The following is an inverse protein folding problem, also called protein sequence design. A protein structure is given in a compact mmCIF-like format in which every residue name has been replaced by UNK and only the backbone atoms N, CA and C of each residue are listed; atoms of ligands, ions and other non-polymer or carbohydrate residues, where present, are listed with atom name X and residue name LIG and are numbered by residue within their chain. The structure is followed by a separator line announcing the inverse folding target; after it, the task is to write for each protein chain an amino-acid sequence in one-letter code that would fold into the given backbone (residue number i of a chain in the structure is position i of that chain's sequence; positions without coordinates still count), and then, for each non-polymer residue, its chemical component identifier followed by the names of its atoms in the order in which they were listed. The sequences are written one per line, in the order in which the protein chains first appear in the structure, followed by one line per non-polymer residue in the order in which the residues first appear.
data_IF_305124288258
#
_entry.id   IF_305124288258
#
_cell.length_a   1.000
_cell.length_b   1.000
_cell.length_c   1.000
_cell.angle_alpha   90.00
_cell.angle_beta   90.00
_cell.angle_gamma   90.00
#
_symmetry.space_group_name_H-M   'P 1'
#
loop_
_entity.id
_entity.type
_entity.pdbx_description
1 polymer ?
#
# COMPACT_ATOMS: atom_id res chain seq x y z
N UNK A 1 -12.46 -15.59 10.76
CA UNK A 1 -12.68 -16.37 9.68
C UNK A 1 -13.13 -17.74 10.25
N UNK A 2 -13.95 -18.83 9.60
CA UNK A 2 -14.77 -19.91 10.24
C UNK A 2 -14.90 -20.77 8.79
N UNK A 3 -15.67 -22.01 9.32
CA UNK A 3 -16.09 -23.05 8.28
C UNK A 3 -17.33 -22.28 7.68
N UNK A 4 -17.95 -21.29 7.90
CA UNK A 4 -18.73 -20.85 7.12
C UNK A 4 -18.75 -19.77 5.89
N UNK A 5 -17.40 -19.30 5.63
CA UNK A 5 -17.03 -18.64 5.15
C UNK A 5 -16.20 -19.27 3.66
N UNK A 6 -16.22 -18.59 2.55
CA UNK A 6 -15.59 -18.83 1.33
C UNK A 6 -14.72 -17.78 1.12
N UNK A 7 -13.46 -18.18 1.06
CA UNK A 7 -12.16 -17.20 0.62
C UNK A 7 -11.92 -17.36 -0.79
N UNK A 8 -11.34 -16.31 -1.64
CA UNK A 8 -10.55 -16.22 -2.90
C UNK A 8 -9.16 -15.14 -2.79
N UNK A 9 -8.11 -15.65 -2.67
CA UNK A 9 -7.04 -15.37 -2.64
C UNK A 9 -6.66 -15.16 -3.84
N UNK A 10 -6.49 -13.37 -4.48
CA UNK A 10 -6.05 -12.92 -5.53
C UNK A 10 -4.60 -12.80 -5.64
N UNK A 11 -4.17 -12.85 -4.14
CA UNK A 11 -2.64 -13.10 -3.92
C UNK A 11 -1.62 -14.36 -4.90
N UNK A 12 -0.55 -14.18 -5.38
CA UNK A 12 -0.16 -15.60 -6.13
C UNK A 12 0.29 -16.43 -5.23
N UNK A 13 0.06 -17.90 -5.52
CA UNK A 13 0.53 -18.86 -4.15
C UNK A 13 2.09 -18.80 -4.05
N UNK A 14 2.47 -18.64 -4.98
CA UNK A 14 4.38 -18.02 -4.57
C UNK A 14 5.11 -17.09 -3.82
N UNK A 15 3.85 -15.95 -3.64
CA UNK A 15 4.38 -14.72 -2.83
C UNK A 15 3.85 -14.70 -1.20
N UNK A 16 4.69 -15.44 -0.59
CA UNK A 16 4.29 -15.44 0.90
C UNK A 16 3.37 -17.02 1.02
N UNK A 17 2.85 -17.88 0.11
CA UNK A 17 2.12 -18.85 0.13
C UNK A 17 0.36 -18.01 0.46
N UNK A 18 0.19 -17.35 -1.21
CA UNK A 18 -0.69 -16.53 -0.94
C UNK A 18 -1.00 -16.26 0.38
N UNK A 19 -0.19 -15.46 0.95
CA UNK A 19 -0.32 -14.84 2.24
C UNK A 19 -0.84 -15.73 3.70
N UNK A 20 -0.41 -16.70 3.01
CA UNK A 20 -0.66 -17.75 4.38
C UNK A 20 -2.14 -18.60 4.33
N UNK A 21 -3.38 -17.99 3.45
CA UNK A 21 -4.21 -18.27 3.42
C UNK A 21 -4.88 -20.21 3.18
N UNK A 22 -4.25 -20.43 2.24
CA UNK A 22 -4.45 -22.21 1.96
C UNK A 22 -4.22 -22.71 3.74
N UNK A 23 -3.16 -22.38 4.27
CA UNK A 23 -3.20 -23.11 5.61
C UNK A 23 -4.04 -22.99 6.36
N UNK A 24 -4.38 -21.31 6.74
CA UNK A 24 -5.92 -21.29 7.79
C UNK A 24 -7.22 -21.85 7.52
N UNK A 25 -7.27 -21.21 5.86
CA UNK A 25 -8.63 -22.12 5.06
C UNK A 25 -8.45 -23.89 5.75
N UNK A 26 -7.37 -24.57 5.37
CA UNK A 26 -7.56 -25.77 5.92
C UNK A 26 -7.49 -25.86 7.55
N UNK A 27 -6.92 -25.01 8.46
CA UNK A 27 -7.49 -25.30 9.34
C UNK A 27 -8.84 -25.16 10.52
N UNK A 28 -9.41 -24.24 9.56
CA UNK A 28 -10.47 -23.44 10.42
C UNK A 28 -11.93 -24.27 9.52
N UNK A 29 -11.71 -25.03 8.23
CA UNK A 29 -12.54 -25.75 7.33
C UNK A 29 -13.41 -24.57 6.53
N UNK A 30 -12.70 -23.23 6.47
CA UNK A 30 -12.91 -22.45 5.05
C UNK A 30 -13.41 -22.82 3.79
N UNK A 31 -13.87 -22.92 2.91
CA UNK A 31 -13.66 -22.76 1.27
C UNK A 31 -13.00 -22.28 0.89
N UNK A 32 -11.89 -22.57 0.26
CA UNK A 32 -10.96 -21.80 -0.66
C UNK A 32 -11.22 -21.91 -1.95
N UNK A 33 -11.18 -21.03 -2.87
CA UNK A 33 -11.49 -20.57 -4.49
C UNK A 33 -10.37 -19.81 -4.93
N UNK A 34 -9.65 -21.04 -6.18
CA UNK A 34 -8.71 -20.44 -6.75
C UNK A 34 -8.82 -19.59 -8.23
N UNK A 35 -8.79 -18.81 -8.09
CA UNK A 35 -8.59 -17.95 -9.56
C UNK A 35 -8.23 -18.08 -10.85
N UNK A 36 -6.95 -19.25 -10.88
CA UNK A 36 -6.50 -19.29 -11.74
C UNK A 36 -5.46 -18.51 -12.63
N UNK A 37 -5.44 -18.57 -13.29
CA UNK A 37 -4.45 -17.30 -14.22
C UNK A 37 -5.27 -15.98 -14.66
N UNK A 38 -6.68 -16.09 -14.47
CA UNK A 38 -7.68 -14.94 -14.79
C UNK A 38 -8.12 -14.18 -13.86
N UNK A 39 -6.96 -12.71 -13.52
CA UNK A 39 -7.12 -11.83 -12.71
C UNK A 39 -7.76 -10.52 -13.05
N UNK A 40 -8.21 -10.40 -14.33
CA UNK A 40 -9.17 -9.50 -14.75
C UNK A 40 -10.17 -8.63 -14.05
N UNK A 41 -10.97 -8.16 -13.98
CA UNK A 41 -11.78 -7.64 -12.89
C UNK A 41 -13.01 -7.94 -13.33
N UNK A 42 -13.45 -8.53 -14.16
CA UNK A 42 -14.50 -9.24 -14.92
C UNK A 42 -14.73 -10.66 -14.33
N UNK A 43 -13.76 -11.34 -14.46
CA UNK A 43 -13.52 -12.68 -13.88
C UNK A 43 -13.79 -12.62 -12.97
N UNK A 44 -12.75 -12.10 -11.88
CA UNK A 44 -12.66 -11.80 -10.84
C UNK A 44 -14.30 -11.57 -9.78
N UNK A 45 -14.90 -10.92 -10.51
CA UNK A 45 -15.99 -10.64 -10.30
C UNK A 45 -17.29 -11.61 -10.24
N UNK A 46 -17.35 -12.12 -11.26
CA UNK A 46 -18.05 -13.77 -11.57
C UNK A 46 -18.14 -14.43 -11.09
N UNK A 47 -16.54 -14.85 -10.30
CA UNK A 47 -15.95 -15.87 -9.30
C UNK A 47 -16.23 -15.29 -8.01
N UNK A 48 -16.58 -14.17 -7.64
CA UNK A 48 -17.10 -13.55 -6.18
C UNK A 48 -18.90 -13.84 -6.29
N UNK A 49 -19.20 -13.72 -7.20
CA UNK A 49 -20.86 -14.12 -7.21
C UNK A 49 -21.27 -15.50 -7.28
N UNK A 50 -20.22 -16.29 -8.35
CA UNK A 50 -20.78 -17.65 -8.30
C UNK A 50 -20.72 -18.57 -7.41
N UNK A 51 -19.15 -18.48 -6.72
CA UNK A 51 -18.70 -19.04 -5.67
C UNK A 51 -19.22 -18.72 -4.40
N UNK A 52 -20.03 -17.59 -3.90
CA UNK A 52 -20.62 -16.83 -2.89
C UNK A 52 -19.58 -16.44 -1.85
N UNK A 53 -18.13 -15.86 -2.41
CA UNK A 53 -17.28 -14.92 -1.66
C UNK A 53 -17.58 -14.23 -0.52
N UNK A 54 -17.10 -14.65 0.49
CA UNK A 54 -17.38 -13.85 1.61
C UNK A 54 -16.80 -13.01 2.20
N UNK A 55 -14.73 -13.46 1.80
CA UNK A 55 -13.25 -13.09 2.03
C UNK A 55 -12.44 -12.86 0.64
N UNK A 56 -11.99 -11.82 0.49
CA UNK A 56 -11.23 -11.59 -0.72
C UNK A 56 -9.86 -11.08 -0.10
N UNK A 57 -8.36 -11.53 -0.69
CA UNK A 57 -7.50 -10.22 -0.50
C UNK A 57 -6.30 -10.28 -1.70
N UNK A 58 -6.24 -9.25 -1.66
CA UNK A 58 -5.27 -8.63 -3.19
C UNK A 58 -4.20 -7.51 -2.69
N UNK A 59 -4.17 -6.74 -3.89
CA UNK A 59 -3.04 -5.43 -4.21
C UNK A 59 -3.95 -4.65 -4.60
N UNK A 60 -3.33 -3.47 -4.26
CA UNK A 60 -4.15 -2.29 -5.02
C UNK A 60 -4.73 -2.04 -6.32
N UNK A 61 -4.07 -2.59 -6.68
CA UNK A 61 -3.94 -2.81 -8.90
C UNK A 61 -5.05 -3.27 -8.98
N UNK A 62 -5.25 -4.69 -8.37
CA UNK A 62 -6.51 -5.67 -8.68
C UNK A 62 -7.65 -4.84 -7.67
N UNK A 63 -7.66 -4.48 -6.71
CA UNK A 63 -8.84 -3.51 -6.43
C UNK A 63 -9.33 -2.30 -7.21
N UNK A 64 -8.63 -1.53 -7.62
CA UNK A 64 -8.73 -0.32 -7.93
C UNK A 64 -9.51 -0.67 -9.88
N UNK A 65 -9.08 -1.61 -10.05
CA UNK A 65 -9.28 -2.33 -11.56
C UNK A 65 -11.11 -3.18 -11.12
N UNK A 66 -11.15 -3.62 -10.36
CA UNK A 66 -12.74 -3.86 -9.47
C UNK A 66 -13.79 -2.45 -9.54
N UNK A 67 -13.17 -1.82 -8.43
CA UNK A 67 -13.73 -0.78 -8.37
C UNK A 67 -14.45 -0.14 -9.91
N UNK A 68 -13.41 0.05 -10.56
CA UNK A 68 -13.72 0.90 -11.87
C UNK A 68 -14.76 0.03 -12.84
N UNK A 69 -14.40 -1.33 -12.79
CA UNK A 69 -15.62 -2.06 -13.24
C UNK A 69 -16.85 -2.01 -12.47
N UNK A 70 -17.11 -1.89 -11.05
CA UNK A 70 -18.40 -1.77 -10.44
C UNK A 70 -18.98 -0.46 -10.79
N UNK A 71 -17.77 0.66 -10.69
CA UNK A 71 -18.55 1.95 -10.89
C UNK A 71 -19.65 2.23 -12.66
N UNK A 72 -18.70 1.32 -13.40
CA UNK A 72 -19.32 1.48 -14.63
C UNK A 72 -20.55 0.42 -14.79
N UNK A 73 -20.81 -0.51 -13.85
CA UNK A 73 -21.95 -1.47 -13.83
C UNK A 73 -22.36 -2.31 -12.65
N UNK A 74 -22.53 -0.87 -11.66
CA UNK A 74 -23.23 -0.99 -10.51
C UNK A 74 -23.96 -2.22 -10.22
N UNK A 75 -25.04 -2.69 -10.87
CA UNK A 75 -25.97 -4.04 -10.90
C UNK A 75 -25.41 -5.00 -11.02
N UNK A 76 -24.57 -5.62 -11.46
CA UNK A 76 -23.85 -6.32 -12.34
C UNK A 76 -23.80 -7.61 -11.87
N UNK A 77 -23.53 -7.67 -10.81
CA UNK A 77 -23.19 -8.72 -9.85
C UNK A 77 -24.07 -8.54 -8.30
N UNK A 78 -23.90 -9.60 -7.90
CA UNK A 78 -24.26 -9.83 -6.46
C UNK A 78 -23.35 -10.09 -5.43
N UNK A 79 -22.83 -9.23 -5.21
CA UNK A 79 -21.44 -9.07 -4.14
C UNK A 79 -22.02 -9.09 -2.34
N UNK A 80 -23.52 -9.38 -2.35
CA UNK A 80 -24.09 -9.20 -0.85
C UNK A 80 -23.40 -9.91 -0.18
N UNK A 81 -22.69 -11.50 -0.20
CA UNK A 81 -21.82 -12.18 0.64
C UNK A 81 -20.21 -11.46 0.72
N UNK A 82 -20.05 -10.44 0.15
CA UNK A 82 -18.73 -10.28 0.04
C UNK A 82 -18.79 -9.11 1.17
N UNK A 83 -18.15 -9.26 2.61
CA UNK A 83 -18.33 -8.18 3.49
C UNK A 83 -16.77 -8.07 4.22
N UNK A 84 -15.40 -8.91 3.00
CA UNK A 84 -14.49 -8.36 3.72
C UNK A 84 -13.38 -8.85 2.77
N UNK A 85 -12.44 -7.40 2.26
CA UNK A 85 -11.34 -7.26 1.30
C UNK A 85 -9.96 -6.78 2.13
N UNK A 86 -9.38 -7.58 1.74
CA UNK A 86 -7.94 -7.66 2.53
C UNK A 86 -7.12 -6.73 1.18
N UNK A 87 -6.39 -5.64 1.55
CA UNK A 87 -5.62 -4.77 1.15
C UNK A 87 -4.39 -5.16 1.66
N UNK A 88 -3.25 -5.40 1.01
CA UNK A 88 -1.56 -5.28 1.14
C UNK A 88 -0.79 -5.27 0.29
N UNK A 89 0.80 -5.74 0.59
CA UNK A 89 1.30 -5.64 -0.31
C UNK A 89 1.92 -4.15 -0.90
N UNK A 90 1.06 -3.19 -0.72
CA UNK A 90 1.69 -1.77 -1.10
C UNK A 90 0.49 -0.62 -0.37
N UNK A 91 0.59 0.07 -0.05
CA UNK A 91 0.30 1.31 0.32
C UNK A 91 -1.10 1.36 -0.43
N UNK A 92 -2.66 1.69 0.01
CA UNK A 92 -3.98 1.17 -0.32
C UNK A 92 -5.07 2.98 -0.28
N UNK A 93 -4.57 3.30 -1.58
CA UNK A 93 -5.21 4.78 -1.76
C UNK A 93 -6.57 5.27 -0.78
N UNK A 94 -6.18 5.74 -0.04
CA UNK A 94 -7.57 6.51 0.67
C UNK A 94 -8.81 6.65 -0.53
N UNK A 95 -8.83 7.26 -1.28
CA UNK A 95 -9.84 7.14 -2.62
C UNK A 95 -10.60 5.87 -2.62
N UNK A 96 -9.71 5.07 -3.34
CA UNK A 96 -10.10 3.51 -3.53
C UNK A 96 -10.75 2.82 -2.37
N UNK A 97 -10.07 3.15 -0.93
CA UNK A 97 -11.04 2.35 0.02
C UNK A 97 -12.38 3.45 0.34
N UNK A 98 -12.30 4.55 -0.07
CA UNK A 98 -13.87 5.37 0.29
C UNK A 98 -14.34 5.03 -1.05
N UNK A 99 -14.13 4.89 -2.21
CA UNK A 99 -14.75 4.18 -3.04
C UNK A 99 -15.56 3.12 -2.83
N UNK A 100 -14.46 1.97 -2.47
CA UNK A 100 -15.61 0.49 -2.05
C UNK A 100 -16.58 1.15 -0.93
N UNK A 101 -16.36 1.58 0.00
CA UNK A 101 -17.36 1.86 1.34
C UNK A 101 -18.45 2.91 1.12
N UNK A 102 -18.13 3.57 0.41
CA UNK A 102 -19.65 4.76 -0.06
C UNK A 102 -20.38 4.20 -0.81
N UNK A 103 -19.41 3.63 -2.29
CA UNK A 103 -20.31 3.71 -3.63
C UNK A 103 -20.88 2.44 -3.72
N UNK A 104 -20.48 0.93 -2.75
CA UNK A 104 -20.65 -0.39 -2.99
C UNK A 104 -20.73 -0.77 -1.56
N UNK A 105 -20.92 -0.40 -0.39
CA UNK A 105 -21.09 -0.71 0.98
C UNK A 105 -20.02 -1.66 1.17
N UNK A 106 -18.96 -1.69 0.77
CA UNK A 106 -17.55 -2.94 1.05
C UNK A 106 -16.51 -2.43 2.03
N UNK A 107 -16.23 -3.30 2.69
CA UNK A 107 -15.32 -2.86 3.91
C UNK A 107 -13.91 -3.50 3.07
N UNK A 108 -13.00 -2.56 3.59
CA UNK A 108 -11.72 -2.84 3.01
C UNK A 108 -10.86 -2.76 4.21
N UNK A 109 -9.88 -4.25 4.71
CA UNK A 109 -9.23 -3.77 5.52
C UNK A 109 -7.66 -3.68 5.02
N UNK A 110 -6.97 -2.98 5.42
CA UNK A 110 -5.67 -2.52 5.16
C UNK A 110 -4.86 -3.35 6.08
N UNK A 111 -3.82 -4.09 5.61
CA UNK A 111 -2.52 -4.32 6.62
C UNK A 111 -1.24 -4.56 5.82
N UNK A 112 -0.30 -4.91 6.72
CA UNK A 112 0.93 -4.57 6.05
C UNK A 112 2.01 -5.77 6.80
N UNK A 113 2.95 -6.17 5.98
CA UNK A 113 3.97 -7.61 6.64
C UNK A 113 4.56 -7.57 5.21
N UNK A 114 5.51 -8.92 5.59
CA UNK A 114 6.20 -9.23 4.31
C UNK A 114 6.87 -10.25 4.61
N UNK A 115 7.78 -11.45 3.73
CA UNK A 115 7.81 -12.56 3.54
C UNK A 115 8.45 -12.65 5.21
N UNK A 116 8.93 -12.01 5.93
CA UNK A 116 9.98 -12.15 7.23
C UNK A 116 8.79 -11.79 8.09
N UNK A 117 7.57 -11.28 7.95
CA UNK A 117 7.09 -11.34 9.29
C UNK A 117 5.59 -12.41 8.50
N UNK A 118 5.80 -13.81 8.36
CA UNK A 118 5.46 -14.81 7.86
C UNK A 118 3.26 -14.56 7.80
N UNK A 119 3.23 -13.82 7.12
CA UNK A 119 3.63 -12.86 6.41
C UNK A 119 3.52 -11.64 7.15
N UNK A 120 1.99 -11.45 8.04
CA UNK A 120 1.00 -10.16 8.47
C UNK A 120 1.80 -9.67 9.64
N UNK A 121 1.92 -8.53 9.57
CA UNK A 121 2.58 -8.03 11.01
C UNK A 121 1.47 -7.10 11.40
N UNK A 122 0.48 -6.18 10.91
CA UNK A 122 -0.43 -5.11 11.13
C UNK A 122 -1.55 -5.32 10.05
N UNK A 123 -2.59 -4.94 10.59
CA UNK A 123 -4.09 -5.22 10.16
C UNK A 123 -4.60 -3.51 10.79
N UNK A 124 -5.23 -3.10 9.78
CA UNK A 124 -6.16 -1.89 10.37
C UNK A 124 -7.71 -2.37 11.03
N UNK A 125 -7.77 -2.54 11.76
CA UNK A 125 -9.11 -2.30 12.83
C UNK A 125 -9.12 -0.72 13.31
N UNK A 126 -10.66 -0.87 14.14
CA UNK A 126 -10.51 0.16 14.88
C UNK A 126 -10.94 0.02 16.42
N UNK A 127 -10.20 0.94 16.99
CA UNK A 127 -10.33 0.62 18.48
C UNK A 127 -11.09 1.75 19.15
N UNK A 128 -11.75 1.08 19.93
CA UNK A 128 -12.36 2.33 21.41
C UNK A 128 -13.15 3.18 20.30
N UNK A 129 -13.57 4.67 20.73
CA UNK A 129 -14.02 5.78 20.00
C UNK A 129 -14.21 5.55 18.24
N UNK A 130 -13.01 4.78 17.97
CA UNK A 130 -13.04 5.02 16.71
C UNK A 130 -13.75 4.21 15.79
N UNK A 131 -14.52 3.44 16.74
CA UNK A 131 -15.93 2.75 15.88
C UNK A 131 -16.85 3.62 15.47
N UNK A 132 -17.16 4.43 16.46
CA UNK A 132 -18.30 5.46 16.71
C UNK A 132 -17.78 6.61 15.98
N UNK A 133 -16.46 6.92 15.35
CA UNK A 133 -15.91 8.22 14.87
C UNK A 133 -16.76 8.48 13.80
N UNK A 134 -16.75 9.75 13.17
CA UNK A 134 -17.27 10.04 11.60
C UNK A 134 -16.77 9.30 10.94
N UNK A 135 -17.54 9.46 9.83
CA UNK A 135 -16.86 8.37 8.58
C UNK A 135 -15.40 8.96 7.70
N UNK A 136 -14.94 10.19 7.70
CA UNK A 136 -13.63 10.59 7.00
C UNK A 136 -12.85 10.21 8.34
N UNK A 137 -12.99 10.48 9.59
CA UNK A 137 -11.86 9.59 10.60
C UNK A 137 -11.70 8.46 10.26
N UNK A 138 -12.90 7.60 10.36
CA UNK A 138 -12.56 6.46 10.05
C UNK A 138 -11.97 5.66 8.77
N UNK A 139 -12.07 6.27 7.61
CA UNK A 139 -11.37 6.59 6.43
C UNK A 139 -9.86 6.87 6.76
N UNK A 140 -9.68 7.82 7.49
CA UNK A 140 -8.03 7.93 7.30
C UNK A 140 -7.31 6.81 8.39
N UNK A 141 -8.18 6.50 9.36
CA UNK A 141 -7.68 5.31 10.12
C UNK A 141 -7.39 4.06 9.07
N UNK A 142 -8.52 3.24 8.41
CA UNK A 142 -8.05 2.49 7.56
C UNK A 142 -7.14 2.63 6.47
N UNK A 143 -6.93 3.76 6.16
CA UNK A 143 -6.09 4.09 4.66
C UNK A 143 -4.68 4.27 5.64
N UNK A 144 -4.32 3.95 7.07
CA UNK A 144 -3.18 3.58 7.36
C UNK A 144 -3.08 1.84 7.42
N UNK A 145 -1.65 1.28 7.64
CA UNK A 145 -1.63 -0.13 7.83
C UNK A 145 -2.05 -0.71 8.87
N UNK A 146 -2.44 -0.12 10.21
CA UNK A 146 -2.85 -0.74 10.99
C UNK A 146 -1.80 -0.46 12.29
N UNK A 147 -2.73 -1.33 13.22
CA UNK A 147 -2.13 -1.62 14.32
C UNK A 147 -1.25 -3.13 14.80
N UNK A 148 -0.45 -3.37 15.44
CA UNK A 148 0.62 -4.75 15.25
C UNK A 148 -0.62 -5.64 15.75
N UNK A 149 -0.66 -6.53 14.99
CA UNK A 149 -1.23 -8.00 15.50
C UNK A 149 -0.38 -8.39 16.88
N UNK A 150 -1.34 -8.85 17.74
CA UNK A 150 -1.08 -9.68 19.24
C UNK A 150 0.21 -10.20 19.26
N UNK A 151 1.32 -9.97 19.98
CA UNK A 151 2.84 -10.45 20.09
C UNK A 151 3.55 -9.77 18.80
N UNK A 152 3.11 -8.84 17.74
CA UNK A 152 4.25 -8.10 17.77
C UNK A 152 4.54 -6.75 18.03
N UNK A 153 5.69 -6.09 17.96
CA UNK A 153 6.27 -5.26 18.37
C UNK A 153 6.81 -4.22 17.36
N UNK A 154 6.35 -3.25 17.01
CA UNK A 154 6.75 -2.22 16.24
C UNK A 154 7.45 -0.85 17.19
N UNK A 155 8.68 -0.23 16.59
CA UNK A 155 9.17 0.45 16.67
C UNK A 155 9.80 1.76 15.55
N UNK A 156 9.86 2.77 14.96
CA UNK A 156 10.59 3.62 14.88
C UNK A 156 12.14 4.09 15.11
N UNK A 157 12.83 4.12 14.30
CA UNK A 157 14.23 4.84 14.71
C UNK A 157 14.80 5.78 13.31
N UNK A 158 15.08 6.95 13.87
CA UNK A 158 15.89 8.15 13.22
C UNK A 158 17.04 7.81 13.08
N UNK A 159 17.35 8.35 11.81
CA UNK A 159 18.54 8.60 11.19
C UNK A 159 20.21 9.19 12.60
N UNK A 160 19.66 9.16 14.09
CA UNK A 160 20.28 9.25 15.18
C UNK A 160 20.54 8.07 15.76
N UNK A 161 19.44 7.12 15.55
CA UNK A 161 19.84 5.71 16.51
C UNK A 161 18.12 5.83 17.27
N UNK A 162 17.50 7.05 17.70
CA UNK A 162 16.62 7.03 18.78
C UNK A 162 15.44 6.72 17.91
N UNK A 163 14.72 6.05 18.85
CA UNK A 163 13.02 6.19 18.79
C UNK A 163 12.30 7.44 18.32
N UNK A 164 11.26 7.22 17.58
CA UNK A 164 10.42 8.77 16.82
C UNK A 164 9.25 8.50 17.92
N UNK A 165 8.55 9.76 17.73
CA UNK A 165 7.49 10.17 18.80
C UNK A 165 6.72 9.30 17.91
N UNK A 166 5.07 8.83 18.39
CA UNK A 166 3.77 8.84 18.21
C UNK A 166 3.20 10.10 17.55
N UNK A 167 3.35 10.98 17.00
CA UNK A 167 2.81 12.17 16.25
C UNK A 167 1.93 12.29 14.79
N UNK A 168 2.32 11.25 14.41
CA UNK A 168 2.03 11.15 13.24
C UNK A 168 2.92 11.48 11.75
N UNK A 169 3.87 12.53 12.66
CA UNK A 169 4.57 13.48 11.87
C UNK A 169 6.16 12.95 12.02
N UNK A 170 6.25 12.47 13.17
CA UNK A 170 7.97 11.88 13.18
C UNK A 170 7.98 10.45 12.37
N UNK A 171 9.47 10.66 11.46
CA UNK A 171 9.45 9.41 10.26
C UNK A 171 10.41 8.99 10.66
N UNK A 172 10.69 7.30 10.87
CA UNK A 172 12.23 6.72 11.09
C UNK A 172 11.77 5.07 10.35
N UNK A 173 13.18 4.90 10.45
CA UNK A 173 12.97 3.40 9.66
C UNK A 173 12.45 2.48 10.73
N UNK A 174 10.95 1.57 9.66
CA UNK A 174 10.31 0.61 10.78
C UNK A 174 10.74 -0.54 11.21
N UNK A 175 11.01 -1.03 12.24
CA UNK A 175 11.58 -2.04 12.66
C UNK A 175 10.52 -3.30 13.82
N UNK A 176 10.62 -4.39 13.54
CA UNK A 176 9.72 -5.55 13.75
C UNK A 176 10.42 -6.55 15.10
N UNK A 177 9.31 -6.63 15.68
CA UNK A 177 9.50 -8.08 16.44
C UNK A 177 8.93 -8.80 16.98
N UNK A 178 8.78 -10.11 16.79
CA UNK A 178 7.41 -11.23 17.25
C UNK A 178 7.82 -12.27 17.05
N UNK A 179 7.08 -13.13 17.62
CA UNK A 179 7.47 -15.43 17.70
C UNK A 179 7.35 -15.60 15.87
N UNK A 180 7.00 -14.87 15.41
CA UNK A 180 6.82 -15.30 13.80
C UNK A 180 7.66 -14.56 13.07
N UNK A 181 8.71 -13.13 13.37
CA UNK A 181 9.24 -12.67 12.62
C UNK A 181 10.43 -13.73 12.26
N UNK A 182 10.81 -13.49 10.96
CA UNK A 182 12.04 -14.12 11.21
C UNK A 182 13.32 -13.66 11.95
N UNK A 183 14.26 -14.75 11.94
CA UNK A 183 15.20 -14.98 12.67
C UNK A 183 16.81 -14.56 11.63
N UNK A 184 16.47 -14.87 10.84
CA UNK A 184 17.66 -14.60 10.03
C UNK A 184 17.35 -15.26 8.04
N UNK A 185 18.48 -14.66 7.79
CA UNK A 185 17.93 -15.45 6.40
C UNK A 185 19.16 -16.64 6.22
N UNK A 186 18.80 -17.46 5.50
CA UNK A 186 19.47 -18.84 5.17
C UNK A 186 20.85 -18.66 4.26
N UNK A 187 22.03 -19.30 5.16
CA UNK A 187 23.06 -19.54 4.59
C UNK A 187 23.55 -17.74 3.83
N UNK A 188 22.91 -16.75 4.29
CA UNK A 188 23.72 -15.30 4.00
C UNK A 188 24.06 -14.45 4.96
N UNK A 189 24.79 -14.46 5.88
CA UNK A 189 25.92 -13.73 6.85
C UNK A 189 26.02 -12.38 6.75
N UNK A 190 25.76 -12.45 5.77
CA UNK A 190 26.37 -10.71 4.92
C UNK A 190 24.59 -9.78 5.03
N UNK A 191 23.56 -10.54 5.20
CA UNK A 191 22.23 -10.22 5.80
C UNK A 191 22.11 -10.12 7.03
N UNK A 192 22.93 -10.64 8.19
CA UNK A 192 22.56 -10.49 9.42
C UNK A 192 23.07 -8.56 10.38
N UNK A 193 23.26 -8.12 9.73
CA UNK A 193 22.84 -6.60 10.16
C UNK A 193 21.52 -6.22 9.76
N UNK A 194 20.79 -6.50 9.41
CA UNK A 194 19.33 -6.73 9.27
C UNK A 194 19.04 -6.92 10.60
N UNK A 195 19.13 -7.21 11.54
CA UNK A 195 18.75 -7.67 13.21
C UNK A 195 19.88 -6.88 13.85
N UNK A 196 18.93 -5.97 14.75
CA UNK A 196 19.82 -5.27 15.84
C UNK A 196 19.95 -6.50 16.94
N UNK A 197 21.41 -6.40 17.63
CA UNK A 197 21.73 -6.99 18.60
C UNK A 197 20.63 -7.30 19.94
N UNK A 198 19.50 -6.33 19.89
CA UNK A 198 18.55 -6.55 20.74
C UNK A 198 17.02 -7.49 20.10
N UNK A 199 17.21 -7.88 18.93
CA UNK A 199 16.39 -8.70 18.28
C UNK A 199 15.46 -8.31 17.52
N UNK A 200 15.79 -6.69 17.02
CA UNK A 200 14.42 -6.13 16.41
C UNK A 200 15.24 -6.23 14.55
N UNK A 201 14.44 -6.53 13.57
CA UNK A 201 14.52 -6.64 12.31
C UNK A 201 14.27 -5.37 11.49
N UNK A 202 15.24 -5.00 10.92
CA UNK A 202 14.97 -4.16 10.11
C UNK A 202 14.41 -3.98 8.71
N UNK A 203 13.00 -3.48 8.69
CA UNK A 203 12.22 -4.00 7.51
C UNK A 203 12.89 -3.17 6.23
N UNK A 204 13.34 -1.90 6.54
CA UNK A 204 13.68 -1.12 5.38
C UNK A 204 12.59 -0.22 4.73
N UNK A 205 11.49 -0.06 5.65
CA UNK A 205 10.62 0.90 5.28
C UNK A 205 10.17 2.02 5.87
N UNK A 206 10.07 3.12 5.39
CA UNK A 206 10.26 4.27 6.46
C UNK A 206 8.46 4.13 7.21
N UNK A 207 8.17 4.74 8.22
CA UNK A 207 7.02 4.66 8.92
C UNK A 207 7.00 6.20 9.88
N UNK A 208 5.35 6.15 9.89
CA UNK A 208 4.91 6.99 11.14
C UNK A 208 4.34 6.41 12.16
N UNK A 209 4.05 7.27 13.13
CA UNK A 209 3.22 6.38 14.25
C UNK A 209 1.87 7.63 14.69
N UNK A 210 0.77 7.09 14.80
CA UNK A 210 -0.11 7.71 15.09
C UNK A 210 -0.39 7.45 16.40
N UNK A 211 -0.88 8.82 17.40
CA UNK A 211 -0.90 8.01 18.68
C UNK A 211 -1.50 7.36 19.20
N UNK A 212 -2.38 6.81 18.35
CA UNK A 212 -2.73 5.38 18.99
C UNK A 212 -2.59 4.31 18.47
N UNK A 213 -1.24 4.23 17.87
CA UNK A 213 -0.42 2.75 17.79
C UNK A 213 -0.52 2.57 16.52
N UNK A 214 -1.28 3.26 15.45
CA UNK A 214 -1.60 3.08 13.55
C UNK A 214 -0.07 3.47 13.41
N UNK A 215 0.65 2.12 12.58
CA UNK A 215 1.55 2.61 11.70
C UNK A 215 1.38 3.11 10.28
N UNK A 216 2.25 4.14 9.97
CA UNK A 216 1.84 4.35 9.14
C UNK A 216 3.25 4.48 7.88
N UNK A 217 2.68 3.71 6.72
CA UNK A 217 4.13 3.20 5.96
C UNK A 217 4.46 5.15 4.56
N UNK A 218 5.30 5.41 5.06
CA UNK A 218 5.71 6.86 4.06
C UNK A 218 6.55 6.16 3.46
N UNK A 219 7.07 5.25 3.14
CA UNK A 219 8.02 4.92 2.07
C UNK A 219 8.79 3.73 2.23
N UNK A 220 9.99 3.36 1.13
CA UNK A 220 10.67 2.29 1.44
C UNK A 220 12.20 3.23 1.66
N UNK A 221 12.95 2.80 2.55
CA UNK A 221 14.07 3.93 2.68
C UNK A 221 15.11 3.87 1.64
N UNK A 222 14.85 3.06 0.49
CA UNK A 222 15.26 3.47 -0.79
C UNK A 222 14.72 4.23 -1.79
N UNK A 223 13.23 4.39 -1.35
CA UNK A 223 12.54 5.11 -2.33
C UNK A 223 11.81 6.86 -1.73
N UNK A 224 12.17 6.50 -0.80
CA UNK A 224 12.14 8.18 0.39
C UNK A 224 13.07 9.37 -0.83
N UNK A 225 12.59 10.24 -0.81
CA UNK A 225 13.16 11.01 -1.42
C UNK A 225 13.74 12.69 -0.31
N UNK A 226 15.05 12.40 -0.74
CA UNK A 226 16.14 13.13 0.12
C UNK A 226 16.16 14.90 -0.28
N UNK A 227 15.25 15.26 0.11
CA UNK A 227 15.45 17.04 -0.66
C UNK A 227 15.94 17.91 0.31
N UNK A 228 17.25 17.84 0.27
CA UNK A 228 17.86 19.08 1.00
C UNK A 228 18.02 18.82 2.72
N UNK A 229 18.01 17.83 2.99
CA UNK A 229 17.94 16.85 4.25
C UNK A 229 16.67 16.39 4.86
N UNK A 230 15.67 16.95 4.24
CA UNK A 230 14.55 16.70 4.64
C UNK A 230 14.01 15.53 3.64
N UNK A 231 12.99 14.52 4.30
CA UNK A 231 12.22 13.44 3.81
C UNK A 231 11.22 13.88 3.23
N UNK A 232 10.60 13.47 2.03
CA UNK A 232 9.55 13.36 1.15
C UNK A 232 9.01 12.54 1.39
N UNK A 233 7.77 11.92 1.44
CA UNK A 233 7.39 10.26 0.96
C UNK A 233 6.87 10.46 -0.46
N UNK A 234 7.74 9.88 -1.29
CA UNK A 234 6.49 9.40 -2.77
C UNK A 234 5.20 9.01 -2.76
N UNK A 235 4.92 7.75 -1.52
CA UNK A 235 3.97 7.05 -1.19
C UNK A 235 2.55 8.28 -0.79
N UNK A 236 3.17 8.84 -0.42
CA UNK A 236 2.02 10.59 -0.13
C UNK A 236 1.68 11.07 -1.41
N UNK A 237 2.48 11.65 -1.94
CA UNK A 237 2.16 12.20 -2.98
C UNK A 237 1.68 10.90 -4.26
N UNK A 238 1.98 9.55 -4.55
CA UNK A 238 1.15 9.00 -5.22
C UNK A 238 -0.02 9.24 -4.71
N UNK A 239 -0.44 8.54 -3.68
CA UNK A 239 -1.69 8.87 -3.02
C UNK A 239 -3.00 9.97 -3.42
N UNK A 240 -1.99 11.31 -3.27
CA UNK A 240 -2.79 12.28 -3.26
C UNK A 240 -3.04 12.51 -5.14
N UNK A 241 -1.97 12.50 -5.59
CA UNK A 241 -2.41 12.84 -7.09
C UNK A 241 -3.21 11.15 -7.89
N UNK A 242 -3.36 10.10 -7.71
CA UNK A 242 -4.60 9.29 -7.38
C UNK A 242 -5.79 9.46 -7.32
N UNK A 243 -5.86 10.70 -6.05
CA UNK A 243 -6.99 10.92 -5.61
C UNK A 243 -7.42 12.16 -6.93
N UNK A 244 -6.35 12.78 -7.54
CA UNK A 244 -7.43 13.87 -8.90
C UNK A 244 -8.30 12.91 -10.09
N UNK A 245 -9.01 13.57 -9.83
CA UNK A 245 -10.02 12.73 -11.54
C UNK A 245 -9.33 12.11 -12.57
N UNK A 246 -8.44 13.17 -12.94
CA UNK A 246 -7.75 12.54 -14.68
C UNK A 246 -6.68 11.85 -14.63
N UNK A 247 -6.54 11.37 -13.19
CA UNK A 247 -5.22 10.58 -12.79
C UNK A 247 -5.67 8.83 -12.30
N UNK A 248 -5.46 8.07 -13.27
CA UNK A 248 -5.29 6.53 -13.73
C UNK A 248 -4.33 6.01 -12.39
N UNK A 249 -2.87 6.10 -12.59
CA UNK A 249 -2.49 5.85 -12.02
C UNK A 249 -0.86 6.65 -11.49
N UNK A 250 -0.09 7.00 -10.31
CA UNK A 250 0.99 7.80 -10.36
C UNK A 250 1.90 6.93 -9.41
N UNK A 251 3.26 7.46 -10.08
CA UNK A 251 4.34 6.71 -9.60
C UNK A 251 5.32 8.38 -9.19
N UNK A 252 5.61 8.36 -8.14
CA UNK A 252 6.66 9.74 -7.75
C UNK A 252 8.28 8.66 -7.93
N UNK A 253 8.96 9.30 -8.26
CA UNK A 253 10.81 8.68 -7.54
C UNK A 253 11.08 10.25 -7.55
N UNK A 254 12.74 9.77 -6.62
CA UNK A 254 13.96 10.75 -6.75
C UNK A 254 14.31 10.83 -8.11
N UNK A 255 14.35 12.11 -8.65
CA UNK A 255 15.63 12.72 -9.45
C UNK A 255 16.71 13.07 -8.91
N UNK A 256 18.04 13.17 -9.23
CA UNK A 256 19.33 14.17 -9.12
C UNK A 256 19.17 15.54 -9.05
N UNK A 257 19.31 16.23 -7.73
CA UNK A 257 19.32 17.93 -8.27
C UNK A 257 20.83 18.35 -7.57
N UNK A 258 21.04 19.51 -8.35
CA UNK A 258 22.61 19.88 -8.27
C UNK A 258 22.44 20.72 -6.60
N UNK A 259 21.21 21.28 -6.02
CA UNK A 259 21.48 22.22 -4.45
C UNK A 259 20.67 21.13 -4.01
N UNK A 260 19.41 20.39 -3.98
CA UNK A 260 18.90 19.84 -3.07
C UNK A 260 18.99 18.23 -3.17
N UNK A 261 20.16 17.58 -3.53
CA UNK A 261 20.13 16.67 -3.34
C UNK A 261 19.31 15.55 -4.40
N UNK A 262 18.48 15.65 -4.26
CA UNK A 262 17.09 14.86 -4.60
C UNK A 262 15.81 15.70 -4.89
N UNK A 263 15.27 15.27 -5.87
CA UNK A 263 13.75 16.39 -6.05
C UNK A 263 12.79 15.20 -6.68
N UNK A 264 11.30 15.28 -6.14
CA UNK A 264 10.36 14.40 -6.93
C UNK A 264 9.96 14.85 -8.24
N UNK A 265 9.94 13.54 -9.17
CA UNK A 265 9.35 13.43 -10.35
C UNK A 265 7.90 12.64 -10.33
N UNK A 266 6.83 12.95 -10.57
CA UNK A 266 6.24 12.39 -10.90
C UNK A 266 5.85 11.48 -12.20
N UNK A 267 5.60 9.99 -11.88
CA UNK A 267 5.51 9.77 -13.47
C UNK A 267 3.57 9.42 -13.34
N UNK A 268 3.12 9.86 -14.22
CA UNK A 268 1.25 9.75 -14.43
C UNK A 268 0.98 9.26 -15.43
N UNK A 269 -0.31 7.87 -15.33
CA UNK A 269 -1.13 7.11 -15.94
C UNK A 269 -2.36 7.99 -16.28
N UNK A 270 -3.04 8.65 -17.13
CA UNK A 270 -4.32 9.34 -17.15
C UNK A 270 -5.36 8.38 -17.31
N UNK A 271 -6.26 8.59 -16.57
CA UNK A 271 -7.96 8.50 -16.80
C UNK A 271 -7.97 8.12 -18.71
N UNK A 272 -8.63 7.22 -19.10
CA UNK A 272 -9.36 7.58 -20.68
C UNK A 272 -10.09 8.69 -21.30
N UNK A 273 -9.52 9.51 -21.86
CA UNK A 273 -10.39 10.76 -22.40
C UNK A 273 -10.05 11.59 -21.39
N UNK A 274 -9.27 11.52 -20.26
CA UNK A 274 -8.69 12.77 -19.74
C UNK A 274 -7.51 13.59 -20.23
N UNK A 275 -7.21 14.80 -20.05
CA UNK A 275 -6.60 15.66 -19.75
C UNK A 275 -6.02 15.84 -18.24
N UNK A 276 -4.58 16.42 -18.26
CA UNK A 276 -3.82 17.10 -17.34
C UNK A 276 -2.72 17.57 -17.48
N UNK A 277 -2.40 19.25 -16.85
CA UNK A 277 -1.02 19.37 -17.22
C UNK A 277 -0.22 19.49 -15.96
N UNK A 278 1.21 19.49 -15.27
CA UNK A 278 1.70 19.83 -14.91
C UNK A 278 1.51 21.04 -13.58
N UNK A 279 1.08 21.89 -13.94
CA UNK A 279 0.29 22.93 -13.03
C UNK A 279 -0.85 22.75 -12.65
N UNK A 280 -1.75 22.06 -13.23
CA UNK A 280 -3.63 21.97 -12.16
C UNK A 280 -2.75 20.43 -11.36
N UNK A 281 -1.70 19.42 -11.85
CA UNK A 281 -1.58 18.79 -10.57
C UNK A 281 -0.82 19.55 -9.31
N UNK A 282 0.02 20.18 -10.02
CA UNK A 282 0.72 20.86 -8.66
C UNK A 282 0.10 21.63 -7.95
N UNK A 283 -0.47 22.74 -8.72
CA UNK A 283 -2.20 23.23 -7.95
C UNK A 283 -2.85 22.01 -6.47
N UNK A 284 -3.06 20.98 -7.59
CA UNK A 284 -3.89 20.19 -6.74
C UNK A 284 -3.23 19.87 -5.49
N UNK A 285 -2.06 19.19 -5.33
CA UNK A 285 -1.25 19.13 -4.55
C UNK A 285 -1.19 19.83 -3.28
N UNK A 286 -0.87 21.82 -3.99
CA UNK A 286 -0.38 22.22 -3.27
C UNK A 286 -0.91 22.23 -1.68
N UNK A 287 -2.36 22.39 -1.66
CA UNK A 287 -2.83 22.20 -0.23
C UNK A 287 -2.94 21.42 0.73
N UNK A 288 -1.82 20.42 0.53
CA UNK A 288 -1.94 18.95 1.21
C UNK A 288 -0.49 19.15 1.22
N UNK A 289 0.24 19.95 0.82
CA UNK A 289 1.48 19.49 1.01
C UNK A 289 2.69 20.90 0.75
N UNK A 290 3.59 20.68 1.58
CA UNK A 290 4.89 21.39 2.02
C UNK A 290 5.17 21.97 0.17
N UNK A 291 5.41 23.37 0.09
CA UNK A 291 5.84 23.75 -1.39
C UNK A 291 7.57 22.95 -1.69
N UNK A 292 8.01 22.60 -0.50
CA UNK A 292 9.43 21.96 -1.14
C UNK A 292 8.99 20.05 -1.37
N UNK A 293 8.09 19.50 -1.27
CA UNK A 293 7.01 18.07 -1.65
C UNK A 293 6.54 18.36 -2.58
N UNK A 294 6.68 19.54 -3.38
CA UNK A 294 6.01 19.43 -4.49
C UNK A 294 6.41 18.93 -6.30
N UNK A 295 6.03 18.44 -6.95
CA UNK A 295 7.42 17.58 -8.10
C UNK A 295 7.85 18.64 -8.76
N UNK A 296 8.89 18.60 -8.82
CA UNK A 296 9.61 19.56 -9.58
C UNK A 296 8.88 19.21 -11.17
N UNK A 297 9.30 18.14 -11.58
CA UNK A 297 8.60 17.72 -13.39
C UNK A 297 7.60 16.84 -12.98
N UNK A 298 6.69 16.43 -14.16
CA UNK A 298 5.82 15.62 -14.49
C UNK A 298 5.89 14.87 -15.47
N UNK A 299 5.71 13.44 -16.06
CA UNK A 299 5.83 12.84 -16.90
C UNK A 299 4.82 11.98 -16.88
N UNK A 300 4.18 11.93 -18.38
CA UNK A 300 2.93 11.33 -18.58
C UNK A 300 3.09 10.19 -19.21
N UNK A 301 2.97 8.84 -19.04
CA UNK A 301 3.01 7.67 -19.88
C UNK A 301 1.55 6.90 -20.24
N UNK A 302 1.79 5.87 -20.72
CA UNK A 302 0.42 4.93 -20.92
C UNK A 302 0.62 3.91 -20.00
N UNK A 303 1.74 3.76 -19.88
CA UNK A 303 1.24 2.53 -18.44
C UNK A 303 2.75 2.78 -17.76
N UNK A 304 2.95 2.62 -16.35
CA UNK A 304 3.86 2.44 -15.05
C UNK A 304 4.13 1.06 -14.90
N UNK A 305 5.54 0.46 -15.15
CA UNK A 305 5.93 -1.18 -15.28
C UNK A 305 5.83 -1.39 -13.96
N UNK A 306 5.38 -2.72 -13.80
CA UNK A 306 4.78 -3.73 -13.03
C UNK A 306 5.47 -4.61 -12.16
N UNK A 307 5.90 -5.44 -11.20
CA UNK A 307 6.38 -6.71 -10.85
C UNK A 307 5.17 -7.68 -11.23
N UNK A 308 5.47 -8.57 -11.16
CA UNK A 308 4.60 -10.12 -11.05
C UNK A 308 3.42 -10.09 -10.66
N UNK A 309 3.68 -9.45 -9.02
CA UNK A 309 2.72 -9.22 -7.79
C UNK A 309 2.17 -7.88 -8.17
N UNK A 310 1.93 -7.01 -9.22
CA UNK A 310 1.58 -5.96 -9.26
C UNK A 310 1.46 -5.16 -9.01
N UNK A 311 2.93 -4.97 -7.98
CA UNK A 311 4.00 -3.56 -7.46
C UNK A 311 4.74 -2.76 -8.56
N UNK A 312 4.50 -1.12 -8.49
CA UNK A 312 5.22 -0.48 -9.86
C UNK A 312 6.46 -0.77 -9.21
N UNK A 313 7.21 -0.72 -10.40
CA UNK A 313 8.78 -1.11 -10.61
C UNK A 313 9.73 0.43 -10.85
N UNK A 314 9.76 1.02 -9.31
CA UNK A 314 10.28 2.40 -9.93
C UNK A 314 11.66 2.66 -10.07
N UNK A 315 12.00 1.23 -9.53
CA UNK A 315 13.83 1.08 -10.35
C UNK A 315 14.14 1.21 -12.01
N UNK A 316 12.85 0.61 -12.63
CA UNK A 316 12.49 0.92 -13.95
C UNK A 316 12.28 2.30 -14.37
N UNK A 317 11.50 2.77 -13.96
CA UNK A 317 11.14 4.34 -14.15
C UNK A 317 12.36 5.47 -13.68
N UNK A 318 13.64 4.71 -12.48
CA UNK A 318 14.83 5.85 -12.48
C UNK A 318 15.41 5.41 -13.35
N UNK A 319 15.88 4.14 -14.06
CA UNK A 319 16.88 3.50 -15.14
C UNK A 319 16.45 4.71 -16.70
N UNK A 320 14.50 4.74 -16.77
CA UNK A 320 14.08 5.37 -17.65
C UNK A 320 14.84 7.19 -17.95
N UNK A 321 14.56 7.67 -16.14
CA UNK A 321 14.20 8.94 -16.68
C UNK A 321 15.74 9.85 -15.75
N UNK A 322 16.21 9.07 -15.31
CA UNK A 322 17.50 9.57 -14.79
C UNK A 322 18.69 9.02 -15.76
N UNK A 323 18.83 8.50 -16.86
CA UNK A 323 19.84 8.77 -17.90
C UNK A 323 19.54 9.87 -18.86
N UNK A 324 18.73 10.61 -18.67
CA UNK A 324 18.69 11.51 -19.82
C UNK A 324 18.17 13.08 -18.55
N UNK A 325 18.82 14.01 -19.17
CA UNK A 325 18.38 15.78 -18.14
C UNK A 325 16.84 15.63 -18.45
N UNK A 326 16.30 16.15 -17.34
CA UNK A 326 14.85 16.72 -17.42
C UNK A 326 15.15 17.56 -17.93
N UNK A 327 14.64 17.94 -19.11
CA UNK A 327 14.91 19.81 -20.00
C UNK A 327 13.75 20.24 -18.75
N UNK A 328 14.01 21.09 -18.24
CA UNK A 328 13.10 22.27 -17.67
C UNK A 328 11.48 22.66 -18.29
#
# INVERSE_FOLDING_TARGET
MTEAETLLPVVPMFHANAWGYPYTCLMVGTKIVFPGPFLDPETLLDDFEQEGVTITAGVPTIWMGILGMLDKEPDRWDLSKLHSMLVGGSAAPRAMIAGFRQRHGKTVVHGWGMTETSPLATTSDYIGDLRTADEETQLDIVAMQGLPLPFVELRGIDDEGKEIPWDSEAMGELQVRGPWVAAGYYETPEQAERWTDDGWFKTGDIASFHPRGYVMIKDRSKDVIKSGGEWISSVDLENALMAHPSIAEAAVIAIPHEKWDERPLAVCVLREGQTATPDELREFLAPNFAKFWLPDAFEFVDEIPKTAVGKFRKTALREQFTSEPVSP
#
